data_IF_047763967921
#
_entry.id   IF_047763967921
#
_cell.length_a   1.000
_cell.length_b   1.000
_cell.length_c   1.000
_cell.angle_alpha   90.00
_cell.angle_beta   90.00
_cell.angle_gamma   90.00
#
_symmetry.space_group_name_H-M   'P 1'
#
loop_
_entity.id
_entity.type
_entity.pdbx_description
1 polymer ?
#
# COMPACT_ATOMS: atom_id res chain seq x y z
N UNK A 1 -11.54 59.43 -1.65
CA UNK A 1 -10.68 59.00 -2.43
C UNK A 1 -9.25 58.20 -1.59
N UNK A 2 -9.45 57.42 -1.08
CA UNK A 2 -8.35 56.34 -0.12
C UNK A 2 -8.85 55.16 0.38
N UNK A 3 -9.43 54.38 -0.74
CA UNK A 3 -9.37 53.17 0.47
C UNK A 3 -9.70 52.02 -1.08
N UNK A 4 -9.68 52.66 -2.88
CA UNK A 4 -9.18 51.37 -3.31
C UNK A 4 -8.29 50.77 -4.04
N UNK A 5 -7.12 50.94 -3.87
CA UNK A 5 -5.86 50.54 -3.73
C UNK A 5 -5.39 49.36 -3.05
N UNK A 6 -5.74 48.90 -1.94
CA UNK A 6 -5.63 47.58 -1.19
C UNK A 6 -6.07 46.40 -1.29
N UNK A 7 -7.26 46.11 -2.80
CA UNK A 7 -7.50 44.84 -2.91
C UNK A 7 -6.84 43.80 -4.58
N UNK A 8 -5.98 45.02 -5.10
CA UNK A 8 -5.70 44.45 -5.81
C UNK A 8 -4.27 43.44 -5.87
N UNK A 9 -3.68 43.42 -4.84
CA UNK A 9 -2.52 42.74 -4.53
C UNK A 9 -2.68 41.56 -3.50
N UNK A 10 -3.59 40.74 -3.60
CA UNK A 10 -3.73 39.45 -3.09
C UNK A 10 -4.62 38.67 -4.25
N UNK A 11 -4.84 38.90 -5.61
CA UNK A 11 -5.22 37.76 -6.42
C UNK A 11 -4.02 37.78 -7.57
N UNK A 12 -2.84 37.76 -7.09
CA UNK A 12 -1.70 37.46 -7.69
C UNK A 12 -1.12 36.21 -7.18
N UNK A 13 -1.15 36.31 -6.27
CA UNK A 13 -0.36 35.26 -4.96
C UNK A 13 -1.10 33.61 -5.15
N UNK A 14 -1.72 33.22 -6.24
CA UNK A 14 -2.07 32.05 -6.82
C UNK A 14 -1.87 31.10 -7.68
N UNK A 15 -0.43 31.64 -8.19
CA UNK A 15 -0.11 30.80 -9.67
C UNK A 15 0.77 30.04 -9.38
N UNK A 16 1.15 29.56 -8.01
CA UNK A 16 2.27 27.96 -8.10
C UNK A 16 1.63 27.28 -9.25
N UNK A 17 1.94 27.63 -10.15
CA UNK A 17 2.08 26.89 -11.65
C UNK A 17 2.15 25.14 -10.94
N UNK A 18 1.47 24.67 -11.00
CA UNK A 18 1.73 22.64 -11.10
C UNK A 18 2.59 22.34 -11.75
N UNK A 19 3.62 22.35 -11.82
CA UNK A 19 5.06 22.08 -12.45
C UNK A 19 4.29 20.57 -12.10
N UNK A 20 4.51 20.16 -13.86
CA UNK A 20 4.09 19.02 -14.77
C UNK A 20 4.52 17.45 -14.06
N UNK A 21 4.14 16.81 -13.99
CA UNK A 21 5.05 15.64 -13.02
C UNK A 21 5.78 15.03 -13.85
N UNK A 22 6.00 15.48 -15.09
CA UNK A 22 7.30 14.84 -16.12
C UNK A 22 8.21 15.94 -16.11
N UNK A 23 8.25 17.09 -15.64
CA UNK A 23 8.84 18.33 -15.30
C UNK A 23 9.49 17.84 -14.27
N UNK A 24 8.59 17.35 -12.90
CA UNK A 24 9.95 16.72 -11.53
C UNK A 24 10.09 15.91 -11.85
N UNK A 25 9.75 14.76 -12.27
CA UNK A 25 10.16 13.39 -12.57
C UNK A 25 12.44 14.24 -13.52
N UNK A 26 11.95 14.53 -14.44
CA UNK A 26 13.03 15.48 -15.40
C UNK A 26 14.42 15.70 -14.36
N UNK A 27 13.94 16.48 -13.36
CA UNK A 27 15.09 16.70 -12.28
C UNK A 27 15.79 15.63 -11.67
N UNK A 28 14.87 14.83 -11.24
CA UNK A 28 15.43 13.52 -10.91
C UNK A 28 16.36 13.00 -11.73
N UNK A 29 17.84 12.37 -11.38
CA UNK A 29 19.01 11.69 -12.32
C UNK A 29 18.84 10.77 -12.30
N UNK A 30 19.23 10.24 -13.91
CA UNK A 30 18.51 9.01 -14.38
C UNK A 30 18.30 7.44 -13.93
N UNK A 31 19.68 7.23 -12.78
CA UNK A 31 19.91 5.93 -11.74
C UNK A 31 19.10 6.44 -11.05
N UNK A 32 18.26 7.74 -10.56
CA UNK A 32 17.58 7.42 -9.18
C UNK A 32 16.04 7.30 -9.85
N UNK A 33 15.81 7.56 -11.24
CA UNK A 33 14.56 7.41 -11.12
C UNK A 33 14.79 6.03 -12.12
N UNK A 34 15.46 5.30 -12.60
CA UNK A 34 15.55 4.33 -12.67
C UNK A 34 15.40 2.93 -11.50
N UNK A 35 15.84 3.44 -10.46
CA UNK A 35 15.93 3.13 -9.26
C UNK A 35 14.03 3.02 -8.96
N UNK A 36 13.73 4.26 -8.81
CA UNK A 36 12.41 4.29 -8.84
C UNK A 36 11.74 3.52 -9.68
N UNK A 37 11.45 3.30 -10.26
CA UNK A 37 10.96 2.46 -11.52
C UNK A 37 11.02 1.56 -11.18
N UNK A 38 12.01 0.56 -10.67
CA UNK A 38 12.13 -0.69 -10.20
C UNK A 38 11.47 -0.85 -8.53
N UNK A 39 11.78 0.23 -8.06
CA UNK A 39 10.77 -0.04 -6.92
C UNK A 39 9.26 -0.26 -6.67
N UNK A 40 8.74 0.89 -8.25
CA UNK A 40 7.20 1.16 -7.95
C UNK A 40 6.76 -0.37 -9.31
N UNK A 41 7.92 -0.57 -9.72
CA UNK A 41 7.47 -2.30 -10.22
C UNK A 41 7.27 -3.75 -9.16
N UNK A 42 8.40 -3.37 -8.38
CA UNK A 42 8.30 -4.03 -7.07
C UNK A 42 7.03 -4.28 -6.68
N UNK A 43 6.79 -3.57 -5.63
CA UNK A 43 5.55 -3.41 -4.82
C UNK A 43 3.99 -3.15 -5.75
N UNK A 44 4.24 -2.48 -6.84
CA UNK A 44 2.88 -2.17 -7.65
C UNK A 44 2.56 -4.23 -8.20
N UNK A 45 3.53 -4.86 -8.80
CA UNK A 45 3.49 -6.36 -9.63
C UNK A 45 3.22 -7.24 -8.54
N UNK A 46 4.35 -7.10 -7.51
CA UNK A 46 4.47 -8.09 -6.30
C UNK A 46 3.27 -8.54 -4.95
N UNK A 47 3.65 -7.31 -4.50
CA UNK A 47 2.89 -6.86 -3.51
C UNK A 47 1.32 -6.14 -3.69
N UNK A 48 0.85 -5.81 -4.50
CA UNK A 48 -0.22 -5.58 -4.50
C UNK A 48 -0.87 -4.03 -4.74
N UNK A 49 0.08 -3.05 -4.86
CA UNK A 49 0.03 -1.78 -4.53
C UNK A 49 -0.72 -1.41 -5.07
N UNK A 50 -0.92 -1.85 -6.80
CA UNK A 50 -1.73 -1.36 -8.08
C UNK A 50 -3.26 -1.64 -7.96
N UNK A 51 -3.88 -2.24 -6.78
CA UNK A 51 -4.89 -2.74 -6.70
C UNK A 51 -5.17 -1.62 -5.13
N UNK A 52 -4.52 -0.98 -4.42
CA UNK A 52 -4.64 0.37 -3.70
C UNK A 52 -4.23 1.28 -4.51
N UNK A 53 -3.43 1.59 -5.39
CA UNK A 53 -3.32 2.81 -6.47
C UNK A 53 -4.35 3.09 -7.15
N UNK A 54 -5.07 2.16 -7.75
CA UNK A 54 -6.34 2.39 -9.04
C UNK A 54 -7.65 1.79 -8.76
N UNK A 55 -7.70 1.12 -7.65
CA UNK A 55 -9.01 0.57 -7.17
C UNK A 55 -9.27 1.39 -5.35
N UNK A 56 -9.96 0.38 -5.27
CA UNK A 56 -10.67 0.94 -4.11
C UNK A 56 -10.19 -0.15 -2.56
N UNK A 57 -8.75 -1.21 -2.94
CA UNK A 57 -8.50 -1.68 -1.92
C UNK A 57 -7.87 -0.96 -0.95
N UNK A 58 -8.30 -1.08 0.33
CA UNK A 58 -7.63 0.31 1.01
C UNK A 58 -6.22 0.10 1.93
N UNK A 59 -5.81 -1.18 1.72
CA UNK A 59 -4.13 -1.18 2.17
C UNK A 59 -3.55 -2.33 1.26
N UNK A 60 -2.23 -2.04 1.02
CA UNK A 60 -1.40 -3.46 0.71
C UNK A 60 -0.03 -2.86 1.20
N UNK A 61 0.46 -4.03 1.59
CA UNK A 61 1.83 -4.13 2.42
C UNK A 61 2.51 -5.04 1.70
N UNK A 62 3.81 -4.54 1.64
CA UNK A 62 4.77 -5.03 1.37
C UNK A 62 6.32 -5.31 2.48
N UNK A 63 6.14 -6.34 2.34
CA UNK A 63 7.32 -6.94 3.88
C UNK A 63 8.86 -7.27 3.16
N UNK A 64 9.84 -6.23 3.22
CA UNK A 64 11.06 -6.89 2.83
C UNK A 64 12.23 -7.29 3.80
N UNK A 65 13.32 -8.15 4.05
CA UNK A 65 13.98 -8.51 4.57
C UNK A 65 15.42 -7.42 4.58
N UNK A 66 16.15 -7.45 5.38
CA UNK A 66 17.18 -6.40 5.64
C UNK A 66 18.18 -7.03 5.58
N UNK A 67 18.95 -6.99 4.16
CA UNK A 67 20.63 -7.71 4.47
C UNK A 67 21.34 -7.59 5.40
N UNK A 68 21.57 -8.20 6.32
CA UNK A 68 22.66 -8.21 7.07
C UNK A 68 23.94 -9.32 7.06
N UNK A 69 25.08 -9.66 6.94
CA UNK A 69 26.18 -10.23 6.61
C UNK A 69 25.83 -11.33 7.07
N UNK A 70 25.25 -11.89 8.28
CA UNK A 70 24.94 -13.60 8.63
C UNK A 70 23.38 -14.13 7.80
N UNK A 71 22.91 -13.11 7.48
CA UNK A 71 21.24 -13.55 6.77
C UNK A 71 21.35 -13.86 5.34
N UNK A 72 22.02 -13.93 4.65
CA UNK A 72 22.36 -14.51 3.07
C UNK A 72 22.47 -16.21 3.25
N UNK A 73 22.68 -16.78 4.31
CA UNK A 73 22.19 -17.48 4.27
C UNK A 73 21.51 -18.96 4.89
N UNK A 74 19.96 -18.14 5.74
CA UNK A 74 18.78 -17.77 5.54
C UNK A 74 17.85 -18.18 4.64
N UNK A 75 17.74 -17.12 3.56
CA UNK A 75 17.34 -17.28 2.63
C UNK A 75 17.85 -17.81 1.19
N UNK A 76 18.79 -18.84 1.74
CA UNK A 76 19.78 -19.04 0.02
C UNK A 76 20.39 -18.01 -0.91
N UNK A 77 20.69 -16.51 -0.70
CA UNK A 77 20.54 -15.72 -1.41
C UNK A 77 19.44 -15.22 -2.49
N UNK A 78 18.07 -15.06 -1.75
CA UNK A 78 16.91 -14.67 -2.31
C UNK A 78 16.86 -13.43 -2.25
N UNK A 79 17.78 -12.57 -0.91
CA UNK A 79 17.20 -11.48 -0.46
C UNK A 79 18.75 -10.30 -1.16
N UNK A 80 17.54 -9.62 -2.23
CA UNK A 80 18.30 -8.43 -3.21
C UNK A 80 18.27 -7.79 -1.88
N UNK A 81 19.84 -6.66 -1.51
CA UNK A 81 19.61 -5.98 -0.24
C UNK A 81 19.29 -4.72 -1.42
N UNK A 82 18.75 -5.01 -2.80
CA UNK A 82 18.28 -3.49 -3.57
C UNK A 82 17.20 -3.38 -3.13
N UNK A 83 15.97 -3.56 -2.72
CA UNK A 83 15.08 -2.81 -2.68
C UNK A 83 14.79 -1.98 -1.47
N UNK A 84 15.72 -2.52 0.09
CA UNK A 84 16.06 -1.01 0.91
C UNK A 84 17.08 0.18 -0.18
N UNK A 85 17.67 -0.24 -0.88
CA UNK A 85 18.38 1.29 -1.48
C UNK A 85 17.54 1.59 -2.36
N UNK A 86 16.92 0.93 -2.81
CA UNK A 86 15.87 1.43 -4.08
C UNK A 86 14.36 2.19 -2.70
N UNK A 87 14.27 2.20 -2.16
CA UNK A 87 13.57 2.76 -0.83
C UNK A 87 14.21 4.17 -0.17
N UNK A 88 15.49 4.00 -0.38
CA UNK A 88 16.23 5.05 0.38
C UNK A 88 16.41 6.13 -0.93
N UNK A 89 16.39 6.12 -2.07
CA UNK A 89 15.84 6.60 -3.43
C UNK A 89 14.51 7.42 -3.36
N UNK A 90 13.22 6.76 -2.67
CA UNK A 90 12.28 7.54 -2.70
C UNK A 90 12.15 7.99 -1.28
N UNK A 91 12.73 7.51 -0.55
CA UNK A 91 12.69 8.92 1.08
C UNK A 91 13.38 10.12 0.32
N UNK A 92 14.42 10.05 -0.39
CA UNK A 92 15.08 11.20 -0.76
C UNK A 92 14.16 12.11 -1.74
N UNK A 93 12.74 11.67 -2.40
CA UNK A 93 12.49 12.37 -3.43
C UNK A 93 10.63 12.23 -3.28
N UNK A 94 10.27 12.02 -2.05
CA UNK A 94 8.98 11.78 -1.38
C UNK A 94 8.46 12.81 -1.46
N UNK A 95 8.88 13.70 -0.67
CA UNK A 95 8.38 14.83 -0.71
C UNK A 95 8.30 15.98 -1.97
N UNK A 96 8.99 15.64 -3.29
CA UNK A 96 8.31 16.26 -4.33
C UNK A 96 7.13 16.21 -4.46
N UNK A 97 6.43 14.47 -4.06
CA UNK A 97 5.31 13.86 -4.48
C UNK A 97 4.27 13.80 -3.20
N UNK A 98 3.83 14.81 -2.77
CA UNK A 98 2.84 15.03 -1.51
C UNK A 98 1.67 14.73 -2.20
N UNK A 99 1.22 13.40 -1.42
CA UNK A 99 -0.37 12.72 -2.10
C UNK A 99 -1.42 13.24 -1.05
N UNK A 100 -2.69 13.94 -1.34
CA UNK A 100 -3.87 14.27 -0.26
C UNK A 100 -4.37 12.70 -0.14
N UNK A 101 -4.33 11.73 -1.26
CA UNK A 101 -5.46 10.73 -1.33
C UNK A 101 -4.49 9.03 -1.28
N UNK A 102 -3.21 9.21 -0.52
CA UNK A 102 -2.46 8.14 -0.07
C UNK A 102 -1.54 8.35 1.21
N UNK A 103 -1.23 7.22 1.34
CA UNK A 103 -0.30 7.18 2.54
C UNK A 103 1.01 6.28 2.30
N UNK A 104 2.31 6.66 1.82
CA UNK A 104 3.10 5.42 1.53
C UNK A 104 4.02 5.79 3.20
N UNK A 105 4.30 4.19 3.68
CA UNK A 105 5.23 4.58 5.13
C UNK A 105 5.91 3.72 5.04
N UNK A 106 6.94 3.27 5.88
CA UNK A 106 7.48 2.38 6.30
C UNK A 106 7.92 2.10 7.94
N UNK A 107 6.81 0.87 8.00
CA UNK A 107 7.47 0.56 9.76
C UNK A 107 8.63 -0.53 9.83
N UNK A 108 9.15 -0.02 10.92
CA UNK A 108 10.13 -0.85 10.95
C UNK A 108 10.01 -1.74 12.18
N UNK A 109 10.50 -3.16 12.25
CA UNK A 109 9.81 -4.03 13.36
C UNK A 109 11.18 -4.03 14.67
N UNK A 110 10.85 -2.60 15.95
CA UNK A 110 11.68 -2.30 16.58
C UNK A 110 11.75 -3.79 17.82
N UNK A 111 11.16 -4.00 17.84
CA UNK A 111 10.43 -5.00 19.31
C UNK A 111 10.65 -6.47 18.93
N UNK A 112 11.90 -7.01 18.21
CA UNK A 112 12.49 -8.05 18.04
C UNK A 112 13.38 -7.99 16.86
N UNK A 113 14.90 -7.42 17.18
CA UNK A 113 15.93 -7.59 17.02
C UNK A 113 16.41 -9.18 15.85
N UNK A 114 15.53 -10.12 16.52
CA UNK A 114 15.76 -11.23 15.44
C UNK A 114 14.68 -10.97 14.79
N UNK A 115 13.68 -10.13 13.69
CA UNK A 115 12.63 -10.02 12.65
C UNK A 115 13.75 -8.92 11.59
N UNK A 116 14.31 -9.59 11.34
CA UNK A 116 15.00 -8.22 10.37
C UNK A 116 13.78 -8.09 8.87
N UNK A 117 12.62 -8.30 9.31
CA UNK A 117 12.03 -7.46 8.05
C UNK A 117 11.55 -5.59 8.16
N UNK A 118 11.79 -5.10 7.69
CA UNK A 118 10.59 -3.70 8.02
C UNK A 118 9.49 -4.25 6.59
N UNK A 119 8.49 -3.31 6.84
CA UNK A 119 7.39 -3.31 5.96
C UNK A 119 7.38 -2.15 5.74
N UNK A 120 6.98 -2.12 4.37
CA UNK A 120 6.14 -1.04 3.56
C UNK A 120 4.40 -0.74 3.35
N UNK A 121 3.88 0.22 3.76
CA UNK A 121 2.62 0.10 4.10
C UNK A 121 1.76 1.66 2.72
N UNK A 122 1.43 0.78 1.97
CA UNK A 122 0.68 1.70 1.21
C UNK A 122 -1.16 2.14 1.57
N UNK A 123 -1.71 2.88 1.88
CA UNK A 123 -2.90 3.10 2.17
C UNK A 123 -3.77 4.15 1.01
N UNK A 124 -5.14 3.51 0.67
CA UNK A 124 -5.29 4.69 0.21
C UNK A 124 -6.70 5.28 1.10
N UNK A 125 -6.31 6.59 1.47
CA UNK A 125 -7.12 6.99 2.72
C UNK A 125 -8.99 6.83 2.65
N UNK A 126 -9.64 7.46 1.87
CA UNK A 126 -10.52 7.13 1.04
C UNK A 126 -10.95 5.89 1.05
N UNK A 127 -10.58 4.48 0.51
CA UNK A 127 -11.60 3.68 0.61
C UNK A 127 -11.16 3.07 2.60
N UNK A 128 -9.75 3.09 3.16
CA UNK A 128 -9.75 3.11 4.31
C UNK A 128 -10.49 4.22 5.39
N UNK A 129 -11.00 4.87 5.29
CA UNK A 129 -12.51 5.43 6.09
C UNK A 129 -13.25 4.74 5.79
N UNK A 130 -13.33 4.75 4.28
CA UNK A 130 -15.03 4.02 4.12
C UNK A 130 -14.99 2.33 4.45
N UNK A 131 -13.70 1.82 4.74
CA UNK A 131 -14.27 0.36 4.86
C UNK A 131 -14.14 0.57 6.53
N UNK A 132 -13.17 1.31 7.10
CA UNK A 132 -13.76 1.66 8.71
C UNK A 132 -14.90 2.16 9.14
N UNK A 133 -15.76 2.67 8.14
CA UNK A 133 -16.97 3.21 8.69
C UNK A 133 -17.77 2.48 8.12
N UNK A 134 -17.65 1.34 7.60
CA UNK A 134 -18.58 0.09 7.06
C UNK A 134 -18.62 -0.94 8.16
N UNK A 135 -17.33 -1.58 8.90
CA UNK A 135 -17.15 -2.02 9.64
C UNK A 135 -16.89 -1.85 10.74
N UNK A 136 -17.34 -0.35 11.19
CA UNK A 136 -17.20 0.22 12.68
C UNK A 136 -17.28 -0.37 13.77
N UNK A 137 -18.65 -1.25 14.20
CA UNK A 137 -18.78 -1.86 15.07
C UNK A 137 -17.90 -3.37 15.01
N UNK A 138 -17.39 -4.23 14.57
CA UNK A 138 -16.68 -4.58 14.35
C UNK A 138 -14.95 -4.22 14.51
N UNK A 139 -14.57 -3.06 14.40
CA UNK A 139 -13.53 -2.20 15.01
C UNK A 139 -13.43 -1.84 16.58
N UNK A 140 -14.86 -1.30 16.65
CA UNK A 140 -14.97 -0.96 18.09
C UNK A 140 -15.10 -1.95 19.14
N UNK A 141 -15.64 -3.48 18.33
CA UNK A 141 -15.51 -4.45 19.45
C UNK A 141 -14.28 -5.32 19.61
N UNK A 142 -13.69 -5.00 18.91
CA UNK A 142 -12.38 -5.59 18.78
C UNK A 142 -11.35 -4.59 19.80
N UNK A 143 -11.58 -3.22 19.43
CA UNK A 143 -10.47 -2.69 19.83
C UNK A 143 -10.79 -2.25 21.58
N UNK A 144 -11.93 -2.19 21.54
CA UNK A 144 -12.58 -2.12 22.49
C UNK A 144 -12.62 -0.51 23.51
N UNK A 145 -12.92 0.15 21.68
CA UNK A 145 -13.15 1.97 22.23
C UNK A 145 -13.72 2.47 21.24
N UNK A 146 -14.55 3.57 21.42
CA UNK A 146 -15.12 3.96 20.56
C UNK A 146 -13.93 4.56 19.33
N UNK A 147 -14.83 4.27 17.82
CA UNK A 147 -13.69 4.88 16.49
C UNK A 147 -14.05 5.46 15.72
N UNK A 148 -13.58 6.90 15.65
CA UNK A 148 -13.07 8.05 15.01
C UNK A 148 -12.45 7.41 13.90
N UNK A 149 -12.51 7.32 12.24
CA UNK A 149 -12.23 7.29 11.12
C UNK A 149 -10.85 7.56 10.94
N UNK A 150 -11.32 9.09 11.02
CA UNK A 150 -10.56 10.18 10.52
C UNK A 150 -9.56 10.21 11.99
N UNK A 151 -9.90 10.36 12.96
CA UNK A 151 -8.66 10.30 13.95
C UNK A 151 -7.98 8.92 13.76
N UNK A 152 -8.14 7.85 13.59
CA UNK A 152 -7.68 6.85 13.40
C UNK A 152 -6.78 6.77 12.11
N UNK A 153 -6.91 7.59 10.99
CA UNK A 153 -5.73 7.50 10.12
C UNK A 153 -5.11 8.60 10.59
N UNK A 154 -5.41 9.86 10.80
CA UNK A 154 -4.51 11.02 11.84
C UNK A 154 -3.44 10.32 12.47
N UNK A 155 -4.00 9.42 13.47
CA UNK A 155 -2.65 8.48 14.39
C UNK A 155 -1.49 8.05 13.69
N UNK A 156 -2.14 7.05 12.55
CA UNK A 156 -1.14 6.35 11.16
C UNK A 156 -0.07 7.60 11.24
N UNK A 157 -0.91 8.69 10.19
CA UNK A 157 -0.51 9.55 9.23
C UNK A 157 0.60 10.38 10.32
N UNK A 158 0.44 10.71 11.75
CA UNK A 158 1.22 11.44 12.39
C UNK A 158 2.46 10.72 12.88
N UNK A 159 2.30 9.50 12.80
CA UNK A 159 3.42 8.41 13.46
C UNK A 159 2.79 8.15 14.85
N UNK A 160 1.82 8.25 15.77
CA UNK A 160 1.77 8.37 16.75
C UNK A 160 1.76 6.64 17.12
N UNK A 161 1.28 5.94 16.00
CA UNK A 161 0.85 4.59 16.14
C UNK A 161 1.16 4.27 14.45
N UNK A 162 1.99 3.21 14.20
CA UNK A 162 2.20 2.43 13.57
C UNK A 162 0.24 1.69 12.98
N UNK A 163 0.60 1.30 11.44
CA UNK A 163 -0.87 0.60 10.94
C UNK A 163 -1.28 -0.72 12.17
N UNK A 164 -0.09 -1.63 11.76
CA UNK A 164 -0.37 -2.66 12.27
C UNK A 164 -0.22 -2.67 14.24
N UNK A 165 -0.10 -1.89 14.95
CA UNK A 165 -0.36 -1.47 16.31
C UNK A 165 -1.92 -0.56 16.09
N UNK A 166 -1.82 0.34 15.41
CA UNK A 166 -3.55 0.67 15.11
C UNK A 166 -4.73 -0.13 15.36
N UNK A 167 -4.37 -1.91 15.01
CA UNK A 167 -5.46 -2.75 14.78
C UNK A 167 -5.13 -4.25 15.74
N UNK A 168 -4.00 -3.46 16.66
CA UNK A 168 -3.45 -4.61 17.32
C UNK A 168 -2.90 -6.10 16.96
N UNK A 169 -2.47 -6.19 15.69
CA UNK A 169 -2.38 -7.38 14.86
C UNK A 169 -3.21 -8.20 14.64
N UNK A 170 -4.68 -7.58 15.17
CA UNK A 170 -5.65 -8.52 14.72
C UNK A 170 -6.08 -9.29 12.87
N UNK A 171 -5.95 -10.35 12.94
CA UNK A 171 -5.94 -11.28 11.97
C UNK A 171 -7.12 -10.71 10.97
N UNK A 172 -8.50 -10.39 11.97
CA UNK A 172 -9.65 -9.97 11.15
C UNK A 172 -9.64 -8.75 10.86
N UNK A 173 -8.88 -7.74 11.33
CA UNK A 173 -9.46 -6.38 11.30
C UNK A 173 -8.28 -6.23 9.60
N UNK A 174 -7.14 -6.42 9.85
CA UNK A 174 -5.93 -6.78 8.75
C UNK A 174 -6.86 -7.23 7.38
N UNK A 175 -7.60 -8.68 7.57
CA UNK A 175 -8.23 -8.87 6.68
C UNK A 175 -9.15 -8.16 5.60
N UNK A 176 -9.80 -7.63 6.57
CA UNK A 176 -10.60 -6.80 6.16
C UNK A 176 -9.93 -5.30 5.28
N UNK A 177 -8.83 -4.53 6.30
CA UNK A 177 -8.24 -3.64 5.49
C UNK A 177 -7.54 -3.94 4.35
N UNK A 178 -6.80 -5.50 4.16
CA UNK A 178 -6.35 -5.53 2.71
C UNK A 178 -7.06 -6.42 1.82
N UNK A 179 -8.48 -6.07 1.93
CA UNK A 179 -9.32 -5.92 0.91
C UNK A 179 -10.08 -7.37 0.34
N UNK A 180 -9.95 -8.72 1.65
CA UNK A 180 -10.42 -9.59 1.05
C UNK A 180 -11.51 -10.03 1.43
N UNK A 181 -12.24 -9.11 2.12
CA UNK A 181 -13.72 -9.00 2.75
C UNK A 181 -13.74 -9.68 3.90
N UNK A 182 -15.14 -9.84 4.64
CA UNK A 182 -15.47 -9.68 6.34
C UNK A 182 -15.00 -11.30 6.32
N UNK A 183 -15.97 -12.54 4.99
CA UNK A 183 -15.96 -13.75 5.11
C UNK A 183 -14.78 -13.80 5.49
N UNK A 184 -13.81 -13.93 4.15
CA UNK A 184 -12.87 -14.23 4.09
C UNK A 184 -11.63 -14.19 5.59
N UNK A 185 -11.99 -12.97 5.87
CA UNK A 185 -11.10 -11.97 6.72
C UNK A 185 -11.22 -13.26 8.18
N UNK A 186 -12.69 -13.40 8.29
CA UNK A 186 -13.11 -14.22 10.11
C UNK A 186 -12.59 -15.51 9.49
N UNK A 187 -12.63 -16.28 8.24
CA UNK A 187 -12.35 -17.99 8.40
C UNK A 187 -10.47 -17.77 8.83
N UNK A 188 -9.76 -16.96 8.00
CA UNK A 188 -8.56 -16.48 8.44
C UNK A 188 -8.12 -16.47 9.97
N UNK A 189 -8.66 -15.32 10.29
CA UNK A 189 -8.48 -15.15 11.61
C UNK A 189 -9.05 -16.59 12.37
N UNK A 190 -9.98 -17.32 12.26
CA UNK A 190 -9.83 -18.65 12.84
C UNK A 190 -9.14 -19.93 11.79
N UNK A 191 -8.18 -19.79 11.18
CA UNK A 191 -7.71 -20.67 10.34
C UNK A 191 -6.83 -21.75 11.61
N UNK A 192 -6.45 -21.24 12.74
CA UNK A 192 -5.61 -22.47 13.99
C UNK A 192 -6.75 -23.49 14.23
N UNK A 193 -8.21 -22.77 14.32
CA UNK A 193 -9.17 -23.67 15.09
C UNK A 193 -9.72 -24.56 13.60
N UNK A 194 -9.74 -24.03 12.05
CA UNK A 194 -10.19 -24.67 11.35
C UNK A 194 -9.34 -25.82 10.65
N UNK A 195 -7.94 -25.34 10.93
CA UNK A 195 -6.75 -26.07 10.40
C UNK A 195 -5.55 -26.53 11.33
N UNK A 196 -6.01 -27.57 12.16
CA UNK A 196 -4.85 -28.35 12.55
C UNK A 196 -4.19 -29.13 11.79
N UNK A 197 -3.00 -28.57 10.99
CA UNK A 197 -1.75 -29.33 10.28
C UNK A 197 -1.45 -28.24 9.59
N UNK A 198 -0.27 -27.55 9.28
CA UNK A 198 0.95 -27.22 8.47
C UNK A 198 0.37 -26.62 6.77
N UNK A 199 0.40 -25.62 7.05
CA UNK A 199 0.69 -24.39 6.11
C UNK A 199 2.30 -24.17 5.72
N UNK A 200 3.06 -24.86 5.46
CA UNK A 200 4.79 -24.69 4.80
C UNK A 200 3.97 -25.49 3.19
N UNK A 201 3.31 -24.88 2.50
CA UNK A 201 2.83 -25.50 1.13
C UNK A 201 1.66 -24.37 0.72
N UNK A 202 2.69 -23.59 -0.38
CA UNK A 202 2.05 -22.64 -1.34
C UNK A 202 3.12 -21.36 -1.58
N UNK A 203 3.59 -21.63 -2.41
CA UNK A 203 4.19 -20.35 -3.35
C UNK A 203 4.41 -21.69 -4.34
N UNK A 204 2.98 -21.84 -4.77
CA UNK A 204 2.60 -22.19 -6.08
C UNK A 204 3.11 -20.72 -6.78
N UNK A 205 4.32 -21.03 -7.74
CA UNK A 205 4.74 -19.30 -8.70
C UNK A 205 3.52 -19.72 -9.72
N UNK A 206 2.96 -18.40 -9.77
CA UNK A 206 1.62 -18.69 -10.76
C UNK A 206 2.30 -18.83 -11.84
N UNK A 207 1.12 -19.55 -12.83
CA UNK A 207 1.42 -20.18 -14.22
C UNK A 207 1.94 -18.15 -14.53
N UNK A 208 2.26 -18.30 -15.66
CA UNK A 208 3.04 -16.89 -15.79
C UNK A 208 1.52 -16.42 -17.09
N UNK A 209 0.58 -15.46 -16.64
CA UNK A 209 -0.33 -14.84 -17.07
C UNK A 209 0.47 -13.93 -17.55
N UNK A 210 -0.16 -13.57 -18.75
CA UNK A 210 -0.13 -11.96 -19.85
C UNK A 210 0.06 -10.99 -19.49
N UNK A 211 -0.04 -10.97 -17.93
CA UNK A 211 -0.83 -9.31 -17.14
C UNK A 211 0.00 -9.55 -16.44
N UNK A 212 0.97 -7.84 -16.42
CA UNK A 212 1.77 -7.44 -15.97
C UNK A 212 1.69 -7.54 -14.33
N UNK A 213 0.69 -7.45 -13.73
CA UNK A 213 0.51 -7.57 -12.11
C UNK A 213 0.35 -8.83 -11.73
N UNK A 214 0.21 -9.18 -10.49
CA UNK A 214 0.15 -10.50 -9.60
C UNK A 214 -1.54 -10.08 -9.33
N UNK A 215 -2.06 -11.74 -9.29
CA UNK A 215 -3.68 -11.97 -8.92
C UNK A 215 -3.83 -11.66 -7.48
N UNK A 216 -4.78 -11.46 -6.99
CA UNK A 216 -4.95 -11.17 -5.40
C UNK A 216 -5.62 -13.24 -4.73
N UNK A 217 -4.59 -13.42 -4.31
CA UNK A 217 -4.95 -14.79 -3.59
C UNK A 217 -6.03 -15.08 -2.52
N UNK A 218 -6.69 -15.56 -2.41
CA UNK A 218 -8.26 -16.04 -2.10
C UNK A 218 -7.91 -17.51 -1.39
N UNK A 219 -7.54 -17.47 -0.29
CA UNK A 219 -7.23 -18.91 0.38
C UNK A 219 -8.40 -19.49 1.07
N UNK A 220 -9.41 -19.11 1.81
CA UNK A 220 -10.57 -19.46 2.44
C UNK A 220 -11.67 -20.19 1.51
N UNK A 221 -12.71 -19.31 1.94
CA UNK A 221 -14.15 -20.11 1.11
C UNK A 221 -14.21 -19.18 -0.32
N UNK A 222 -13.75 -19.90 -1.28
CA UNK A 222 -13.71 -19.97 -2.82
C UNK A 222 -15.34 -19.21 -3.39
N UNK A 223 -16.54 -20.04 -2.40
CA UNK A 223 -17.46 -20.13 -3.19
C UNK A 223 -18.91 -19.29 -2.36
N UNK A 224 -18.08 -18.85 -1.38
CA UNK A 224 -19.20 -17.33 -0.67
C UNK A 224 -19.31 -16.26 -1.98
N UNK A 225 -20.23 -16.03 -1.56
CA UNK A 225 -20.87 -14.82 -2.90
C UNK A 225 -19.89 -13.71 -2.73
N UNK A 226 -19.74 -13.14 -1.44
CA UNK A 226 -18.59 -11.92 -0.95
C UNK A 226 -17.31 -12.16 -1.71
N UNK A 227 -16.47 -13.52 -1.89
CA UNK A 227 -15.32 -13.92 -2.09
C UNK A 227 -15.45 -14.04 -3.79
N UNK A 228 -16.31 -14.54 -4.63
CA UNK A 228 -17.01 -14.51 -6.02
C UNK A 228 -16.96 -12.65 -6.57
N UNK A 229 -17.54 -12.00 -5.79
CA UNK A 229 -17.29 -10.99 -6.50
C UNK A 229 -16.33 -10.21 -6.12
N UNK A 230 -15.68 -10.40 -4.87
CA UNK A 230 -13.84 -9.55 -4.86
C UNK A 230 -13.40 -10.25 -5.58
N UNK A 231 -13.30 -11.78 -6.10
CA UNK A 231 -12.29 -12.20 -7.21
C UNK A 231 -12.43 -11.62 -8.59
N UNK A 232 -14.15 -11.30 -8.82
CA UNK A 232 -14.15 -10.86 -10.22
C UNK A 232 -13.99 -9.51 -10.77
N UNK A 233 -13.98 -8.89 -9.33
CA UNK A 233 -13.36 -6.99 -8.96
C UNK A 233 -12.55 -6.58 -9.12
N UNK A 234 -11.77 -7.53 -8.39
CA UNK A 234 -9.96 -7.67 -8.50
C UNK A 234 -9.58 -8.22 -10.33
N UNK A 235 -10.36 -9.61 -10.83
CA UNK A 235 -9.62 -9.80 -11.52
C UNK A 235 -10.08 -8.87 -12.99
N UNK A 236 -10.64 -7.91 -12.87
CA UNK A 236 -11.69 -6.70 -14.02
C UNK A 236 -10.03 -5.89 -13.78
N UNK A 237 -10.17 -5.53 -12.60
CA UNK A 237 -9.01 -4.06 -12.07
C UNK A 237 -7.55 -4.67 -12.51
N UNK A 238 -7.12 -5.87 -12.45
CA UNK A 238 -6.09 -6.19 -13.16
C UNK A 238 -6.03 -6.07 -14.18
N UNK A 239 -6.93 -6.35 -15.28
CA UNK A 239 -6.76 -5.68 -16.55
C UNK A 239 -6.46 -4.59 -16.56
N UNK A 240 -7.74 -3.66 -16.16
CA UNK A 240 -7.26 -2.13 -15.95
C UNK A 240 -5.82 -1.66 -15.76
N UNK A 241 -5.30 -2.11 -14.70
CA UNK A 241 -4.23 -1.68 -14.02
C UNK A 241 -2.57 -2.28 -14.86
N UNK A 242 -3.19 -3.12 -15.38
CA UNK A 242 -1.92 -3.70 -16.50
C UNK A 242 -2.05 -2.92 -18.14
N UNK A 243 -3.09 -2.25 -18.14
CA UNK A 243 -2.80 -1.46 -19.34
C UNK A 243 -2.47 -0.10 -19.62
N UNK A 244 -2.89 0.32 -17.69
CA UNK A 244 -2.44 2.11 -17.44
C UNK A 244 -1.14 1.42 -17.03
N UNK A 245 0.02 0.51 -16.76
CA UNK A 245 1.34 0.06 -16.76
C UNK A 245 1.62 -0.07 -17.89
N UNK A 246 1.28 -0.41 -18.72
CA UNK A 246 1.46 -0.55 -20.35
C UNK A 246 2.01 0.45 -21.17
N UNK A 247 1.07 1.35 -20.53
CA UNK A 247 1.09 2.56 -21.73
C UNK A 247 1.89 3.95 -21.07
N UNK A 248 1.61 3.86 -19.54
CA UNK A 248 2.48 4.98 -19.15
C UNK A 248 3.72 4.59 -18.54
N UNK A 249 4.56 3.31 -18.14
CA UNK A 249 5.20 2.66 -17.47
C UNK A 249 5.00 2.84 -16.08
N UNK A 250 6.22 2.19 -14.80
CA UNK A 250 6.02 2.41 -13.51
C UNK A 250 6.02 3.40 -12.71
N UNK A 251 7.32 4.31 -13.01
CA UNK A 251 7.46 5.37 -12.37
C UNK A 251 6.31 6.53 -12.93
N UNK A 252 6.04 7.04 -13.91
CA UNK A 252 4.87 7.95 -14.22
C UNK A 252 3.75 7.37 -13.64
N UNK A 253 3.10 6.29 -14.04
CA UNK A 253 1.74 5.25 -13.60
C UNK A 253 1.75 5.59 -11.88
N UNK A 254 2.93 5.40 -10.99
CA UNK A 254 2.76 4.99 -9.68
C UNK A 254 3.07 6.86 -9.55
N UNK A 255 3.76 7.21 -9.62
CA UNK A 255 3.95 9.02 -9.06
C UNK A 255 3.10 9.64 -9.57
N UNK A 256 1.86 9.66 -10.85
CA UNK A 256 0.56 10.29 -10.84
C UNK A 256 -0.28 10.38 -9.46
N UNK A 257 -0.56 9.41 -8.97
CA UNK A 257 -1.15 8.85 -7.96
C UNK A 257 -0.91 9.64 -6.88
N UNK A 258 0.33 9.95 -6.66
CA UNK A 258 0.98 10.55 -5.62
C UNK A 258 1.30 12.54 -6.07
N UNK A 259 0.59 12.65 -6.53
CA UNK A 259 0.29 14.34 -7.16
C UNK A 259 -1.04 14.43 -7.26
N UNK A 260 -2.13 13.43 -7.38
CA UNK A 260 -3.57 13.68 -7.23
C UNK A 260 -3.98 13.81 -5.67
#
# INVERSE_FOLDING_TARGET
MKFAILFIFCSQLSFLSAVSLNEKIVTIPLEDRKALEELFRDVVNNDHFGYTLYGDKPVSIAAHFRVTPWENTLELGQCDGLFWKRWEVWEKYKDKFPSSNYLLLRETNSASPLFFSDMVVLINKGAFLQTIKRYLLIFESILKQKVIPEQFLAQIEEGKKTFLDSILDHDLLLGILLGYGQHNATLFCHKDKIFKQTCLGLYARSKRFPLIIQDLSFAADLKHPETKYLKKKYDHLRGVISAIYAKEGFLVGSLSRFTE
#
